data_IF_265816445108
#
_entry.id   IF_265816445108
#
_cell.length_a   1.000
_cell.length_b   1.000
_cell.length_c   1.000
_cell.angle_alpha   90.00
_cell.angle_beta   90.00
_cell.angle_gamma   90.00
#
_symmetry.space_group_name_H-M   'P 1'
#
loop_
_entity.id
_entity.type
_entity.pdbx_description
1 polymer ?
#
# COMPACT_ATOMS: atom_id res chain seq x y z
N UNK A 1 14.55 -47.64 7.97
CA UNK A 1 14.84 -46.92 8.90
C UNK A 1 13.81 -46.68 9.75
N UNK A 2 13.63 -46.79 10.75
CA UNK A 2 12.40 -46.53 11.68
C UNK A 2 11.72 -45.16 11.72
N UNK A 3 10.67 -45.04 11.36
CA UNK A 3 9.84 -43.97 11.57
C UNK A 3 9.49 -43.93 13.48
N UNK A 4 10.60 -43.10 14.11
CA UNK A 4 10.06 -42.57 15.33
C UNK A 4 9.22 -42.12 15.65
N UNK A 5 8.17 -42.30 15.61
CA UNK A 5 6.37 -41.60 16.20
C UNK A 5 7.19 -40.86 17.68
N UNK A 6 6.68 -39.61 17.41
CA UNK A 6 7.21 -38.46 18.71
C UNK A 6 5.30 -38.47 19.27
N UNK A 7 5.20 -38.90 20.27
CA UNK A 7 4.10 -38.52 20.86
C UNK A 7 4.17 -37.28 21.75
N UNK A 8 3.25 -36.65 21.63
CA UNK A 8 3.28 -35.44 22.65
C UNK A 8 2.07 -35.29 23.43
N UNK A 9 2.05 -34.44 24.45
CA UNK A 9 0.70 -34.30 25.19
C UNK A 9 0.05 -33.07 25.04
N UNK A 10 -0.88 -32.67 24.62
CA UNK A 10 -1.47 -31.19 24.67
C UNK A 10 -2.23 -31.42 25.99
N UNK A 11 -2.30 -30.10 26.29
CA UNK A 11 -3.33 -29.42 26.97
C UNK A 11 -4.71 -29.67 26.69
N UNK A 12 -5.90 -29.61 27.56
CA UNK A 12 -7.32 -29.33 27.03
C UNK A 12 -7.75 -28.32 25.30
N UNK A 13 -6.52 -27.07 25.83
CA UNK A 13 -7.02 -26.29 25.40
C UNK A 13 -6.59 -26.51 23.49
N UNK A 14 -5.00 -26.89 23.90
CA UNK A 14 -4.66 -27.65 22.62
C UNK A 14 -5.07 -28.89 21.82
N UNK A 15 -5.68 -29.33 22.98
CA UNK A 15 -6.52 -30.56 21.96
C UNK A 15 -7.70 -30.04 21.21
N UNK A 16 -8.67 -29.27 21.81
CA UNK A 16 -10.04 -28.01 21.28
C UNK A 16 -9.36 -27.67 19.93
N UNK A 17 -8.34 -27.25 20.17
CA UNK A 17 -7.83 -26.26 19.14
C UNK A 17 -7.40 -27.40 17.70
N UNK A 18 -6.83 -28.30 18.00
CA UNK A 18 -6.57 -29.29 16.82
C UNK A 18 -8.30 -29.96 17.06
N UNK A 19 -9.05 -30.49 17.21
CA UNK A 19 -10.20 -31.15 17.13
C UNK A 19 -11.04 -30.00 16.31
N UNK A 20 -11.46 -28.47 16.13
CA UNK A 20 -11.68 -27.79 15.26
C UNK A 20 -10.42 -27.76 14.46
N UNK A 21 -9.21 -27.83 14.23
CA UNK A 21 -8.54 -27.87 13.15
C UNK A 21 -9.05 -28.85 12.13
N UNK A 22 -9.06 -30.27 12.80
CA UNK A 22 -9.66 -31.48 11.96
C UNK A 22 -11.13 -31.30 11.65
N UNK A 23 -11.76 -30.86 11.89
CA UNK A 23 -13.14 -30.89 11.35
C UNK A 23 -13.41 -30.17 10.66
N UNK A 24 -12.41 -28.92 10.15
CA UNK A 24 -12.90 -28.43 9.01
C UNK A 24 -11.60 -28.79 8.10
N UNK A 25 -10.95 -30.38 7.94
CA UNK A 25 -10.33 -30.77 7.75
C UNK A 25 -8.97 -30.58 7.51
N UNK A 26 -8.40 -29.68 7.84
CA UNK A 26 -7.03 -29.39 8.23
C UNK A 26 -6.32 -30.29 9.22
N UNK A 27 -4.90 -30.73 8.54
CA UNK A 27 -3.90 -31.04 9.29
C UNK A 27 -3.31 -30.23 10.24
N UNK A 28 -2.65 -30.68 11.74
CA UNK A 28 -1.87 -29.80 12.17
C UNK A 28 -0.57 -29.59 11.61
N UNK A 29 -0.62 -30.19 10.83
CA UNK A 29 1.10 -30.02 9.42
C UNK A 29 0.37 -28.57 8.69
N UNK A 30 -0.31 -28.76 7.97
CA UNK A 30 -1.04 -27.61 7.29
C UNK A 30 -1.34 -26.44 7.79
N UNK A 31 -2.14 -26.35 9.31
CA UNK A 31 -1.72 -25.55 10.34
C UNK A 31 -0.54 -25.02 10.51
N UNK A 32 0.54 -25.41 10.74
CA UNK A 32 1.63 -25.18 10.82
C UNK A 32 2.17 -24.65 9.64
N UNK A 33 2.13 -25.20 8.18
CA UNK A 33 2.90 -24.32 7.31
C UNK A 33 2.09 -22.69 6.92
N UNK A 34 0.60 -23.24 7.22
CA UNK A 34 -0.25 -21.65 6.93
C UNK A 34 0.32 -21.03 7.93
N UNK A 35 0.77 -21.04 9.67
CA UNK A 35 1.17 -20.03 9.94
C UNK A 35 2.53 -19.87 9.67
N UNK A 36 3.74 -20.46 9.34
CA UNK A 36 5.04 -20.21 8.87
C UNK A 36 4.86 -19.34 7.45
N UNK A 37 4.00 -19.33 6.68
CA UNK A 37 3.42 -18.89 5.46
C UNK A 37 3.05 -17.21 5.78
N UNK A 38 2.23 -17.37 6.79
CA UNK A 38 1.65 -16.17 6.86
C UNK A 38 2.81 -14.84 7.61
N UNK A 39 3.54 -16.00 8.27
CA UNK A 39 4.60 -15.22 8.87
C UNK A 39 5.77 -14.83 7.94
N UNK A 40 6.04 -15.33 6.97
CA UNK A 40 6.68 -15.33 6.06
C UNK A 40 6.06 -13.97 5.05
N UNK A 41 5.14 -13.71 4.65
CA UNK A 41 3.91 -12.82 4.10
C UNK A 41 3.88 -11.62 4.72
N UNK A 42 4.26 -12.16 6.46
CA UNK A 42 4.08 -10.47 7.04
C UNK A 42 5.52 -9.74 7.08
N UNK A 43 6.80 -10.92 6.77
CA UNK A 43 8.12 -10.78 6.83
C UNK A 43 8.60 -9.91 5.69
N UNK A 44 8.00 -10.21 4.35
CA UNK A 44 9.12 -10.36 3.37
C UNK A 44 8.99 -9.19 2.56
N UNK A 45 8.40 -8.60 2.22
CA UNK A 45 8.76 -6.88 1.96
C UNK A 45 7.75 -6.01 1.35
N UNK A 46 6.20 -6.27 1.75
CA UNK A 46 5.46 -5.78 1.40
C UNK A 46 4.86 -4.74 2.64
N UNK A 47 5.14 -4.70 3.90
CA UNK A 47 5.09 -3.82 4.85
C UNK A 47 6.10 -3.03 5.05
N UNK A 48 7.28 -3.17 4.43
CA UNK A 48 8.42 -1.89 4.60
C UNK A 48 8.30 -1.40 3.19
N UNK A 49 7.59 -1.86 2.19
CA UNK A 49 7.65 -0.53 0.81
C UNK A 49 6.08 -0.08 0.96
N UNK A 50 5.29 -0.59 2.03
CA UNK A 50 4.20 0.30 2.57
C UNK A 50 3.87 1.45 3.59
N UNK A 51 5.29 1.61 4.66
CA UNK A 51 6.10 1.85 5.38
C UNK A 51 6.37 3.20 4.36
N UNK A 52 7.32 2.59 3.60
CA UNK A 52 7.91 3.84 3.03
C UNK A 52 7.01 5.07 2.34
N UNK A 53 6.10 4.60 1.09
CA UNK A 53 4.93 5.15 1.00
C UNK A 53 3.87 5.81 1.90
N UNK A 54 4.02 5.86 3.10
CA UNK A 54 3.03 6.38 4.17
C UNK A 54 4.46 7.31 4.76
N UNK A 55 5.35 7.04 4.61
CA UNK A 55 6.65 8.03 5.37
C UNK A 55 6.26 9.43 4.19
N UNK A 56 6.40 9.39 3.10
CA UNK A 56 6.57 10.16 1.98
C UNK A 56 5.53 11.00 1.80
N UNK A 57 4.21 10.17 1.97
CA UNK A 57 2.63 11.08 1.68
C UNK A 57 3.04 12.02 3.12
N UNK A 58 3.50 11.38 4.37
CA UNK A 58 3.61 12.43 5.77
C UNK A 58 4.26 13.51 5.53
N UNK A 59 5.36 13.23 4.48
CA UNK A 59 6.32 14.16 4.28
C UNK A 59 5.78 15.05 3.62
N UNK A 60 5.19 14.71 2.56
CA UNK A 60 4.86 16.00 1.15
C UNK A 60 3.31 16.66 2.44
N UNK A 61 2.69 15.98 3.15
CA UNK A 61 1.42 16.56 3.59
C UNK A 61 2.01 17.73 4.69
N UNK A 62 2.90 17.21 5.60
CA UNK A 62 3.70 18.11 6.92
C UNK A 62 3.97 19.50 5.75
N UNK A 63 5.01 19.31 4.87
CA UNK A 63 5.13 20.27 4.10
C UNK A 63 3.75 21.33 3.43
N UNK A 64 2.68 20.94 2.96
CA UNK A 64 1.59 21.13 2.48
C UNK A 64 0.71 21.98 3.34
N UNK A 65 0.91 21.34 5.07
CA UNK A 65 0.25 21.82 6.37
C UNK A 65 1.13 22.55 6.86
N UNK A 66 2.31 23.23 6.54
CA UNK A 66 3.14 24.67 6.94
C UNK A 66 2.34 26.17 6.44
N UNK A 67 1.73 26.54 7.40
CA UNK A 67 1.15 27.81 7.05
C UNK A 67 1.79 28.89 7.19
N UNK A 68 3.14 28.64 6.95
CA UNK A 68 4.28 30.20 6.50
C UNK A 68 4.50 29.70 5.39
N UNK A 69 4.51 28.50 4.51
CA UNK A 69 4.37 28.63 2.70
C UNK A 69 3.44 29.18 1.97
N UNK A 70 4.09 29.77 1.23
CA UNK A 70 2.95 30.66 0.26
C UNK A 70 1.99 29.56 -0.72
N UNK A 71 0.99 29.91 -0.99
CA UNK A 71 0.02 28.50 -1.58
C UNK A 71 0.63 28.10 -2.95
N UNK A 72 1.44 29.20 -3.63
CA UNK A 72 2.32 29.23 -5.33
C UNK A 72 3.33 27.96 -4.74
N UNK A 73 3.68 27.94 -3.78
CA UNK A 73 4.71 26.86 -3.22
C UNK A 73 4.12 25.19 -3.15
N UNK A 74 3.28 25.51 -2.38
CA UNK A 74 1.97 24.13 -1.97
C UNK A 74 2.21 23.66 -3.52
N UNK A 75 1.47 24.15 -4.37
CA UNK A 75 1.27 24.07 -5.82
C UNK A 75 2.62 23.69 -6.49
N UNK A 76 3.70 23.91 -6.43
CA UNK A 76 4.82 23.15 -6.84
C UNK A 76 5.30 22.01 -6.24
N UNK A 77 4.81 22.33 -5.19
CA UNK A 77 5.09 20.72 -4.01
C UNK A 77 4.02 19.39 -5.09
N UNK A 78 3.17 20.00 -5.29
CA UNK A 78 2.29 19.05 -5.59
C UNK A 78 2.11 18.45 -6.88
N UNK A 79 2.96 19.47 -7.32
CA UNK A 79 3.10 19.71 -9.19
C UNK A 79 4.50 18.58 -9.06
N UNK A 80 5.21 19.16 -8.28
CA UNK A 80 6.67 17.95 -8.59
C UNK A 80 6.77 16.21 -8.39
N UNK A 81 6.01 16.21 -6.87
CA UNK A 81 5.61 14.79 -6.68
C UNK A 81 4.49 13.68 -7.08
N UNK A 82 3.51 14.88 -7.61
CA UNK A 82 2.42 14.30 -8.50
C UNK A 82 1.93 14.40 -9.98
N UNK A 83 2.76 15.36 -10.31
CA UNK A 83 2.41 15.81 -11.68
C UNK A 83 3.47 14.64 -12.43
N UNK A 84 4.30 13.73 -12.51
CA UNK A 84 4.74 12.80 -13.25
C UNK A 84 3.95 11.95 -13.42
N UNK A 85 2.87 12.14 -13.16
CA UNK A 85 1.31 10.81 -13.85
C UNK A 85 1.00 11.65 -14.83
N UNK A 86 2.09 10.64 -16.39
CA UNK A 86 2.18 10.81 -17.43
C UNK A 86 0.62 11.42 -17.81
N UNK A 87 0.67 12.84 -18.36
CA UNK A 87 -0.43 13.63 -18.37
C UNK A 87 -1.13 13.30 -19.66
N UNK A 88 -2.37 12.77 -18.73
CA UNK A 88 -3.27 12.24 -19.49
C UNK A 88 -3.98 12.74 -20.91
N UNK A 89 -4.42 12.07 -21.76
CA UNK A 89 -5.11 13.23 -22.70
C UNK A 89 -5.67 14.32 -22.77
N UNK A 90 -6.77 13.79 -21.73
CA UNK A 90 -7.28 14.81 -21.69
C UNK A 90 -7.18 16.34 -20.47
N UNK A 91 -6.22 15.86 -19.67
CA UNK A 91 -5.10 17.05 -19.13
C UNK A 91 -4.70 18.11 -20.18
N UNK A 92 -4.13 17.37 -21.32
CA UNK A 92 -3.28 18.06 -22.35
C UNK A 92 -4.46 18.50 -23.38
N UNK A 93 -5.65 18.13 -23.66
CA UNK A 93 -6.57 18.15 -24.30
C UNK A 93 -7.38 19.99 -23.45
N UNK A 94 -7.38 19.82 -22.38
CA UNK A 94 -8.00 20.72 -21.79
C UNK A 94 -6.90 22.03 -21.50
N UNK A 95 -5.62 21.76 -21.17
CA UNK A 95 -4.48 22.94 -21.43
C UNK A 95 -4.42 23.71 -22.73
N UNK A 96 -4.36 22.66 -23.97
CA UNK A 96 -4.59 23.31 -25.48
C UNK A 96 -5.84 24.16 -25.62
N UNK A 97 -7.14 23.64 -25.10
CA UNK A 97 -8.14 24.73 -25.04
C UNK A 97 -8.27 25.88 -24.15
N UNK A 98 -7.52 25.71 -23.12
CA UNK A 98 -7.48 27.15 -22.07
C UNK A 98 -6.21 28.08 -23.34
N UNK A 99 -5.46 27.42 -23.94
CA UNK A 99 -4.34 28.20 -24.79
C UNK A 99 -4.82 28.93 -25.54
N UNK A 100 -5.75 27.97 -25.80
CA UNK A 100 -6.65 28.51 -27.45
C UNK A 100 -7.39 30.03 -26.81
N UNK A 101 -8.15 29.47 -26.14
CA UNK A 101 -9.33 30.71 -25.32
C UNK A 101 -8.93 31.85 -24.80
N UNK A 102 -7.51 31.84 -23.89
CA UNK A 102 -6.38 32.90 -24.10
C UNK A 102 -6.29 33.74 -25.34
N UNK A 103 -5.46 32.93 -25.89
CA UNK A 103 -5.02 33.79 -27.51
C UNK A 103 -6.38 34.16 -27.69
N UNK A 104 -7.48 34.00 -28.21
CA UNK A 104 -8.88 34.59 -28.74
C UNK A 104 -9.38 35.82 -28.19
N UNK A 105 -9.34 35.38 -26.34
CA UNK A 105 -9.08 36.66 -25.66
C UNK A 105 -8.02 37.72 -25.83
N UNK A 106 -6.92 37.54 -25.91
CA UNK A 106 -5.52 38.24 -26.61
C UNK A 106 -5.47 39.37 -27.66
N UNK A 107 -6.47 37.94 -28.43
CA UNK A 107 -6.14 38.86 -29.77
C UNK A 107 -7.57 39.46 -30.59
N UNK A 108 -8.27 39.61 -29.42
CA UNK A 108 -9.78 39.65 -29.78
C UNK A 108 -10.47 39.16 -30.66
N UNK A 109 -10.50 38.12 -30.98
CA UNK A 109 -11.08 37.40 -32.23
C UNK A 109 -12.87 37.07 -32.05
#
# INVERSE_FOLDING_TARGET
>A
MANQKMEIELTPEQAEKVEILQSNGISVGEAIDMLFTIKDDINSQDLESHFDDIDNELEVFLKLNDDSIAYENKRKILESEYGPAAETYEMRAQKAKRSISWAKDFFNF
#
